data_IF_771197544247
#
_entry.id   IF_771197544247
#
_cell.length_a   1.000
_cell.length_b   1.000
_cell.length_c   1.000
_cell.angle_alpha   90.00
_cell.angle_beta   90.00
_cell.angle_gamma   90.00
#
_symmetry.space_group_name_H-M   'P 1'
#
loop_
_entity.id
_entity.type
_entity.pdbx_description
1 polymer ?
#
# COMPACT_ATOMS: atom_id res chain seq x y z
N UNK A 1 -10.81 13.44 2.64
CA UNK A 1 -12.30 13.25 2.44
C UNK A 1 -12.51 12.17 1.40
N UNK A 2 -13.44 10.86 1.85
CA UNK A 2 -13.83 10.79 0.26
C UNK A 2 -14.74 10.94 -0.52
N UNK A 3 -14.57 11.29 -1.62
CA UNK A 3 -15.45 11.74 -3.02
C UNK A 3 -16.74 10.72 -2.49
N UNK A 4 -18.32 11.46 -2.48
CA UNK A 4 -19.78 10.98 -3.12
C UNK A 4 -19.99 11.55 -4.34
N UNK A 5 -20.19 10.38 -5.36
CA UNK A 5 -20.67 10.65 -6.58
C UNK A 5 -22.28 10.34 -7.13
N UNK A 6 -22.73 11.49 -7.78
CA UNK A 6 -23.87 10.24 -8.33
C UNK A 6 -24.05 9.80 -10.07
N UNK A 7 -24.30 8.42 -9.83
CA UNK A 7 -24.57 7.99 -11.04
C UNK A 7 -26.07 7.79 -11.14
N UNK A 8 -27.03 7.74 -12.09
CA UNK A 8 -28.36 7.11 -13.01
C UNK A 8 -28.90 7.00 -11.35
N UNK A 9 -28.94 8.59 -10.72
CA UNK A 9 -29.76 8.33 -9.13
C UNK A 9 -29.03 7.30 -8.17
N UNK A 10 -27.79 6.73 -8.21
CA UNK A 10 -27.60 5.93 -7.27
C UNK A 10 -26.15 7.04 -6.93
N UNK A 11 -25.97 7.14 -5.42
CA UNK A 11 -24.66 7.96 -4.63
C UNK A 11 -23.82 6.05 -4.66
N UNK A 12 -22.05 7.03 -5.06
CA UNK A 12 -21.18 6.04 -5.13
C UNK A 12 -20.14 6.64 -4.60
N UNK A 13 -20.14 6.12 -3.33
CA UNK A 13 -19.17 6.47 -2.62
C UNK A 13 -17.40 5.76 -2.95
N UNK A 14 -17.15 7.07 -3.79
CA UNK A 14 -15.50 6.81 -4.26
C UNK A 14 -14.16 6.00 -3.45
N UNK A 15 -14.41 5.03 -2.71
CA UNK A 15 -13.18 4.59 -1.99
C UNK A 15 -11.67 4.65 -2.94
N UNK A 16 -11.84 4.07 -3.91
CA UNK A 16 -10.64 4.41 -5.22
C UNK A 16 -9.96 5.96 -4.78
N UNK A 17 -10.65 6.72 -4.28
CA UNK A 17 -10.27 8.37 -4.33
C UNK A 17 -10.17 8.69 -2.61
N UNK A 18 -9.61 8.09 -1.66
CA UNK A 18 -9.82 8.13 -0.91
C UNK A 18 -8.94 9.18 -0.17
N UNK A 19 -7.30 8.32 -0.89
CA UNK A 19 -6.17 9.48 -0.52
C UNK A 19 -5.71 9.39 -2.01
N UNK A 20 -4.97 11.01 -2.47
CA UNK A 20 -4.60 11.28 -3.45
C UNK A 20 -3.89 10.32 -4.28
N UNK A 21 -3.57 10.82 -5.43
CA UNK A 21 -2.01 9.70 -5.69
C UNK A 21 -0.96 10.24 -5.02
N UNK A 22 0.49 10.09 -4.72
CA UNK A 22 0.71 8.37 -5.33
C UNK A 22 -0.10 7.23 -4.21
N UNK A 23 -0.87 7.24 -3.10
CA UNK A 23 -1.32 6.55 -2.64
C UNK A 23 -2.16 5.61 -3.43
N UNK A 24 -2.15 4.06 -2.95
CA UNK A 24 -2.75 3.14 -3.98
C UNK A 24 -4.53 3.89 -3.57
N UNK A 25 -5.36 3.15 -5.30
CA UNK A 25 -6.51 3.51 -4.59
C UNK A 25 -7.20 2.60 -4.39
N UNK A 26 -7.62 2.45 -3.13
CA UNK A 26 -8.19 1.40 -2.41
C UNK A 26 -8.47 2.09 -0.86
N UNK A 27 -9.46 1.77 -0.28
CA UNK A 27 -10.12 2.09 0.79
C UNK A 27 -9.25 1.13 2.24
N UNK A 28 -8.18 0.44 2.13
CA UNK A 28 -7.13 0.36 3.11
C UNK A 28 -6.70 1.04 3.71
N UNK A 29 -6.17 2.11 2.95
CA UNK A 29 -4.98 2.80 2.89
C UNK A 29 -5.51 3.71 4.42
N UNK A 30 -6.82 4.01 4.73
CA UNK A 30 -7.00 4.65 5.83
C UNK A 30 -6.98 4.00 7.07
N UNK A 31 -7.21 2.57 6.80
CA UNK A 31 -6.79 1.54 7.89
C UNK A 31 -5.27 1.27 7.95
N UNK A 32 -4.15 1.36 6.97
CA UNK A 32 -2.87 1.29 7.35
C UNK A 32 -2.26 2.36 7.54
N UNK A 33 -2.89 3.79 6.84
CA UNK A 33 -2.38 4.74 7.76
C UNK A 33 -2.31 5.04 9.37
N UNK A 34 -3.87 5.05 9.60
CA UNK A 34 -4.23 4.96 11.01
C UNK A 34 -3.42 4.10 12.24
N UNK A 35 -3.12 3.20 11.65
CA UNK A 35 -2.46 1.39 12.43
C UNK A 35 -1.10 2.03 12.18
N UNK A 36 -0.23 2.67 11.06
CA UNK A 36 1.20 3.05 11.51
C UNK A 36 1.35 4.27 12.02
N UNK A 37 0.51 5.31 12.11
CA UNK A 37 0.50 6.40 13.04
C UNK A 37 0.52 5.94 14.00
N UNK A 38 -0.22 5.06 14.78
CA UNK A 38 0.29 4.55 16.21
C UNK A 38 0.88 3.90 16.49
N UNK A 39 1.77 2.99 15.76
CA UNK A 39 2.73 2.38 16.04
C UNK A 39 4.32 3.45 16.00
N UNK A 40 3.79 4.35 14.52
CA UNK A 40 5.25 5.44 14.92
C UNK A 40 5.23 5.79 16.88
N UNK A 41 3.88 6.20 17.05
CA UNK A 41 3.93 7.21 18.86
C UNK A 41 4.29 6.25 19.54
N UNK A 42 4.40 4.62 19.45
CA UNK A 42 4.85 3.62 20.15
C UNK A 42 5.95 3.31 19.91
N UNK A 43 7.08 4.43 19.39
CA UNK A 43 8.50 4.40 18.82
C UNK A 43 8.81 3.33 17.62
N UNK A 44 8.15 2.67 17.17
CA UNK A 44 8.41 1.77 16.01
C UNK A 44 9.24 2.78 14.84
N UNK A 45 10.23 1.80 14.30
CA UNK A 45 10.98 2.49 13.08
C UNK A 45 10.71 2.08 11.93
N UNK A 46 10.24 0.49 12.13
CA UNK A 46 10.45 -0.27 11.12
C UNK A 46 9.68 -0.69 11.13
N UNK A 47 8.40 -1.72 9.55
CA UNK A 47 7.60 -1.89 9.52
C UNK A 47 7.68 -2.92 8.39
N UNK A 48 7.55 -4.38 8.26
CA UNK A 48 7.85 -5.41 7.73
C UNK A 48 6.56 -5.98 7.21
N UNK A 49 6.06 -5.59 5.38
CA UNK A 49 4.96 -6.39 5.38
C UNK A 49 5.26 -7.50 3.73
N UNK A 50 5.11 -8.58 4.34
CA UNK A 50 5.14 -9.67 3.23
C UNK A 50 4.16 -9.46 1.87
N UNK A 51 4.52 -9.16 0.65
CA UNK A 51 3.95 -8.74 -0.50
C UNK A 51 2.93 -9.87 -0.92
N UNK A 52 1.56 -9.58 -1.28
CA UNK A 52 0.99 -10.75 -1.95
C UNK A 52 0.88 -10.96 -3.90
N UNK A 53 0.62 -11.70 -4.52
CA UNK A 53 0.64 -11.01 -5.98
C UNK A 53 -0.79 -10.68 -6.39
N UNK A 54 -1.58 -10.41 -6.06
CA UNK A 54 -2.79 -9.54 -6.08
C UNK A 54 -2.98 -8.32 -5.67
N UNK A 55 -2.67 -7.94 -4.07
CA UNK A 55 -3.33 -6.84 -3.12
C UNK A 55 -2.23 -5.75 -3.73
N UNK A 56 -2.41 -4.51 -3.46
CA UNK A 56 -2.28 -3.05 -3.17
C UNK A 56 -1.43 -2.65 -1.72
N UNK A 57 -2.02 -4.04 -0.75
CA UNK A 57 -1.26 -3.70 0.51
C UNK A 57 0.03 -3.32 0.66
N UNK A 58 0.91 -3.70 -0.31
CA UNK A 58 2.37 -3.19 -0.22
C UNK A 58 2.89 -2.29 -0.41
N UNK A 59 2.05 -1.77 -1.95
CA UNK A 59 2.24 -0.39 -2.13
C UNK A 59 1.51 0.57 -0.64
N UNK A 60 0.33 -0.02 -0.15
CA UNK A 60 -0.39 0.90 0.59
C UNK A 60 0.75 1.29 1.70
N UNK A 61 1.54 0.27 2.10
CA UNK A 61 2.60 0.27 3.56
C UNK A 61 3.92 1.15 3.35
N UNK A 62 4.16 0.62 2.05
CA UNK A 62 4.85 1.84 1.92
C UNK A 62 5.18 3.53 1.44
N UNK A 63 3.83 3.72 1.08
CA UNK A 63 3.26 5.15 0.86
C UNK A 63 2.88 5.46 2.19
N UNK A 64 2.41 4.46 3.21
CA UNK A 64 2.05 5.61 4.23
C UNK A 64 3.54 5.54 5.00
N UNK A 65 4.57 4.72 5.18
CA UNK A 65 5.49 4.86 5.74
C UNK A 65 6.51 6.23 4.95
N UNK A 66 6.07 5.90 3.94
CA UNK A 66 6.73 7.62 3.28
C UNK A 66 6.44 8.44 3.95
N UNK A 67 4.79 8.41 4.31
CA UNK A 67 4.42 10.04 4.80
C UNK A 67 4.48 10.42 6.08
N UNK A 68 4.55 9.05 6.77
CA UNK A 68 4.89 9.22 8.14
C UNK A 68 6.20 9.04 8.64
N UNK A 69 7.49 9.19 8.27
CA UNK A 69 8.91 8.59 7.97
C UNK A 69 9.14 7.85 9.11
N UNK A 70 8.59 6.51 8.64
CA UNK A 70 8.98 5.51 8.98
C UNK A 70 9.69 4.67 7.72
N UNK A 71 10.12 3.13 8.41
CA UNK A 71 10.71 2.62 7.22
C UNK A 71 10.19 1.37 6.87
N UNK A 72 9.89 1.29 5.49
CA UNK A 72 9.30 -0.10 5.13
C UNK A 72 10.67 -1.17 4.73
N UNK A 73 10.24 -2.57 4.92
CA UNK A 73 10.67 -3.26 4.82
C UNK A 73 9.38 -4.38 3.67
N UNK A 74 9.79 -4.56 2.61
CA UNK A 74 8.49 -5.44 2.06
C UNK A 74 9.69 -6.68 1.62
N UNK A 75 8.63 -7.69 1.95
CA UNK A 75 9.19 -8.97 1.57
C UNK A 75 8.87 -9.47 0.66
N UNK A 76 9.60 -9.63 -0.71
CA UNK A 76 9.43 -9.93 -2.22
C UNK A 76 9.66 -11.16 -2.66
N UNK A 77 7.86 -11.86 -2.67
CA UNK A 77 8.28 -13.26 -3.31
C UNK A 77 8.65 -13.21 -4.72
N UNK A 78 9.59 -14.08 -4.82
CA UNK A 78 10.29 -14.52 -6.07
C UNK A 78 9.29 -15.61 -6.70
N UNK A 79 8.87 -15.40 -7.89
CA UNK A 79 7.79 -16.37 -8.59
C UNK A 79 8.51 -16.46 -9.88
N UNK A 80 8.25 -17.99 -10.44
CA UNK A 80 8.75 -18.16 -12.02
C UNK A 80 8.62 -17.42 -12.84
N UNK A 81 7.26 -17.16 -12.65
CA UNK A 81 6.75 -16.05 -13.75
C UNK A 81 6.20 -15.67 -12.72
N UNK A 82 6.52 -13.68 -12.69
CA UNK A 82 5.72 -13.15 -12.00
C UNK A 82 4.64 -12.49 -12.33
N UNK A 83 3.29 -12.69 -11.73
CA UNK A 83 2.33 -11.78 -12.28
C UNK A 83 1.93 -10.79 -13.10
N UNK A 84 1.38 -10.22 -13.54
CA UNK A 84 1.34 -8.99 -14.32
C UNK A 84 0.79 -7.33 -12.90
N UNK A 85 0.13 -7.67 -12.20
CA UNK A 85 -0.76 -7.19 -11.53
C UNK A 85 0.81 -6.50 -10.32
N UNK A 86 1.51 -7.93 -9.99
CA UNK A 86 2.85 -7.25 -9.19
C UNK A 86 3.67 -7.04 -9.54
N UNK A 87 4.10 -6.83 -11.03
CA UNK A 87 5.01 -5.87 -12.00
C UNK A 87 4.67 -4.71 -11.44
N UNK A 88 3.34 -4.25 -11.77
CA UNK A 88 2.23 -2.98 -11.55
C UNK A 88 2.70 -2.46 -10.17
N UNK A 89 2.37 -3.25 -8.87
CA UNK A 89 2.49 -2.95 -8.06
C UNK A 89 4.07 -2.54 -7.40
N UNK A 90 5.14 -3.33 -7.86
CA UNK A 90 6.06 -3.22 -7.83
C UNK A 90 6.90 -1.68 -8.04
N UNK A 91 5.87 -1.59 -9.50
CA UNK A 91 6.71 -0.20 -9.94
C UNK A 91 5.95 1.04 -9.08
N UNK A 92 4.94 0.67 -8.79
CA UNK A 92 4.28 1.79 -7.42
C UNK A 92 5.19 2.06 -6.35
N UNK A 93 5.58 0.53 -5.81
CA UNK A 93 6.10 0.87 -4.10
C UNK A 93 7.28 1.93 -4.21
N UNK A 94 7.99 1.30 -5.30
CA UNK A 94 9.82 1.75 -5.78
C UNK A 94 9.46 3.26 -5.13
N UNK A 95 9.09 4.34 -6.25
CA UNK A 95 9.20 5.66 -5.65
C UNK A 95 8.79 5.64 -4.26
N UNK A 96 8.47 4.81 -3.47
CA UNK A 96 8.32 5.51 -2.04
C UNK A 96 9.80 4.98 -1.24
N UNK A 97 10.92 3.99 -2.34
CA UNK A 97 12.63 3.42 -1.84
C UNK A 97 12.05 2.39 -0.27
N UNK A 98 11.52 1.71 -0.55
CA UNK A 98 11.21 0.74 0.73
C UNK A 98 12.19 -0.03 0.32
N UNK A 99 12.69 -0.52 1.89
CA UNK A 99 14.00 -1.70 2.01
C UNK A 99 13.24 -3.22 1.37
N UNK A 100 13.47 -3.84 -0.10
CA UNK A 100 13.36 -4.63 -0.55
C UNK A 100 13.92 -6.24 0.05
N UNK A 101 13.59 -7.04 0.07
CA UNK A 101 13.79 -8.33 0.60
C UNK A 101 13.20 -9.78 -0.20
N UNK A 102 14.12 -9.99 -0.63
CA UNK A 102 13.37 -11.40 -1.81
C UNK A 102 13.27 -12.75 -1.02
N UNK A 103 12.11 -12.81 -1.21
CA UNK A 103 12.03 -14.81 -0.71
C UNK A 103 11.42 -15.45 -1.12
N UNK A 104 11.44 -16.70 -1.32
CA UNK A 104 10.72 -18.02 -1.63
C UNK A 104 9.50 -17.68 -2.30
N UNK A 105 8.93 -17.65 -2.82
CA UNK A 105 7.64 -18.16 -3.38
C UNK A 105 7.24 -19.54 -2.93
N UNK A 106 6.31 -19.62 -2.13
CA UNK A 106 6.59 -20.95 -2.17
C UNK A 106 4.97 -21.90 -2.31
#
# INVERSE_FOLDING_TARGET
MTPIEEHYNVLVKRDDLCFPPPAPPFSKCRGIIEHLRRLKREGIEYVGYTETSISMAGWGVAWACKELGLKAVLFDPQYKQTPEVLKYHRQQWKQFDPIIVPIQAG
#
